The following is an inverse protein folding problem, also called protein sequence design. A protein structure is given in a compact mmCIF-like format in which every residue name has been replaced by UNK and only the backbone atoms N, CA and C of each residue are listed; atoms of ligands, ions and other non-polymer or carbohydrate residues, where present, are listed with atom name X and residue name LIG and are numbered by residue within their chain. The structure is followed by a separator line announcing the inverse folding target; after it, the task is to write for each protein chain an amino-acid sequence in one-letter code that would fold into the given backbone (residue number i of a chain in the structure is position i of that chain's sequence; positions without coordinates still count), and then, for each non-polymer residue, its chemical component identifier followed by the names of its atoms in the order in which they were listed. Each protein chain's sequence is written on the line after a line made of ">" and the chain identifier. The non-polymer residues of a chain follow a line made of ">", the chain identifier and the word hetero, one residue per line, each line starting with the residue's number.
data_IF_708530617182
#
_entry.id   IF_708530617182
#
_cell.length_a   1.000
_cell.length_b   1.000
_cell.length_c   1.000
_cell.angle_alpha   90.00
_cell.angle_beta   90.00
_cell.angle_gamma   90.00
#
_symmetry.space_group_name_H-M   'P 1'
#
loop_
_entity.id
_entity.type
_entity.pdbx_description
1 polymer ?
#
# COMPACT_ATOMS: atom_id res chain seq x y z
N UNK A 1 7.32 10.22 -9.13
CA UNK A 1 6.60 9.52 -9.06
C UNK A 1 6.13 8.75 -10.13
N UNK A 2 6.47 8.91 -11.10
CA UNK A 2 6.70 7.54 -12.73
C UNK A 2 7.51 6.26 -12.46
N UNK A 3 8.94 6.72 -11.44
CA UNK A 3 10.28 5.46 -11.28
C UNK A 3 9.27 4.80 -10.03
N UNK A 4 8.52 5.35 -8.96
CA UNK A 4 7.87 4.67 -8.13
C UNK A 4 6.50 4.16 -8.64
N UNK A 5 6.17 4.18 -9.40
CA UNK A 5 5.13 3.94 -10.20
C UNK A 5 5.23 2.40 -10.88
N UNK A 6 6.74 3.04 -11.84
CA UNK A 6 7.27 1.89 -12.43
C UNK A 6 7.82 1.03 -11.37
N UNK A 7 8.18 1.33 -10.79
CA UNK A 7 8.69 -0.22 -9.43
C UNK A 7 7.56 -0.86 -8.58
N UNK A 8 6.64 -0.39 -8.26
CA UNK A 8 5.25 -0.52 -7.80
C UNK A 8 4.55 -1.90 -8.65
N UNK A 9 4.46 -1.28 -9.74
CA UNK A 9 4.09 -2.36 -10.74
C UNK A 9 4.68 -3.14 -11.20
N UNK A 10 6.12 -3.32 -11.23
CA UNK A 10 7.29 -4.72 -11.69
C UNK A 10 7.48 -5.41 -9.61
N UNK A 11 7.40 -4.83 -8.70
CA UNK A 11 7.43 -5.77 -6.98
C UNK A 11 6.15 -6.05 -6.70
N UNK A 12 4.68 -5.47 -7.41
CA UNK A 12 3.86 -5.43 -6.54
C UNK A 12 2.42 -6.09 -7.61
N UNK A 13 2.21 -5.11 -8.28
CA UNK A 13 1.01 -5.42 -9.26
C UNK A 13 1.22 -6.73 -10.25
N UNK A 14 2.57 -7.11 -10.70
CA UNK A 14 3.04 -8.04 -11.68
C UNK A 14 2.27 -9.77 -10.85
N UNK A 15 2.82 -9.77 -9.78
CA UNK A 15 2.60 -10.64 -8.45
C UNK A 15 1.08 -10.75 -8.24
N UNK A 16 0.25 -9.61 -8.57
CA UNK A 16 -1.15 -9.39 -8.54
C UNK A 16 -2.00 -10.14 -9.94
N UNK A 17 -1.15 -9.76 -10.87
CA UNK A 17 -1.49 -10.28 -12.21
C UNK A 17 -1.54 -12.10 -12.02
N UNK A 18 -0.33 -12.87 -11.86
CA UNK A 18 -0.19 -13.83 -11.85
C UNK A 18 -0.73 -14.64 -10.54
N UNK A 19 -1.39 -13.74 -9.45
CA UNK A 19 -2.29 -14.19 -8.43
C UNK A 19 -3.98 -14.23 -8.89
N UNK A 20 -4.57 -13.39 -10.04
CA UNK A 20 -5.63 -12.87 -9.98
C UNK A 20 -6.19 -14.14 -11.38
N UNK A 21 -4.99 -14.30 -12.41
CA UNK A 21 -5.24 -15.96 -13.15
C UNK A 21 -5.30 -17.67 -12.14
N UNK A 22 -4.68 -17.44 -10.95
CA UNK A 22 -4.72 -18.65 -10.08
C UNK A 22 -6.43 -18.73 -9.81
N UNK A 23 -6.65 -17.53 -9.37
CA UNK A 23 -8.25 -17.36 -9.25
C UNK A 23 -9.23 -17.20 -9.57
N UNK A 24 -8.94 -17.22 -10.61
CA UNK A 24 -9.36 -17.77 -12.45
C UNK A 24 -10.59 -16.19 -12.71
N UNK A 25 -9.94 -15.02 -12.30
CA UNK A 25 -10.46 -13.68 -13.06
C UNK A 25 -10.31 -13.51 -14.00
N UNK A 26 -11.01 -13.15 -14.73
CA UNK A 26 -11.11 -12.85 -16.46
C UNK A 26 -10.31 -11.67 -16.52
N UNK A 27 -9.85 -11.53 -18.18
CA UNK A 27 -9.38 -9.79 -18.40
C UNK A 27 -10.91 -9.49 -18.59
N UNK A 28 -11.05 -7.80 -18.79
CA UNK A 28 -9.62 -6.77 -18.38
C UNK A 28 -9.68 -7.02 -16.67
N UNK A 29 -11.03 -7.15 -16.05
CA UNK A 29 -11.39 -6.82 -14.84
C UNK A 29 -10.16 -7.66 -14.10
N UNK A 30 -9.58 -8.48 -13.98
CA UNK A 30 -8.30 -9.57 -13.33
C UNK A 30 -7.31 -8.45 -13.50
N UNK A 31 -7.14 -7.84 -14.22
CA UNK A 31 -5.40 -6.88 -14.25
C UNK A 31 -5.80 -5.50 -14.05
N UNK A 32 -7.18 -5.13 -14.11
CA UNK A 32 -7.37 -3.74 -12.78
C UNK A 32 -7.13 -3.68 -11.54
N UNK A 33 -8.23 -5.04 -11.17
CA UNK A 33 -8.05 -5.31 -9.71
C UNK A 33 -5.96 -5.66 -9.32
N UNK A 34 -5.73 -6.22 -10.23
CA UNK A 34 -4.10 -6.16 -10.00
C UNK A 34 -3.13 -4.97 -10.01
N UNK A 35 -3.49 -4.40 -10.38
CA UNK A 35 -2.86 -2.92 -10.79
C UNK A 35 -3.23 -2.01 -9.69
N UNK A 36 -4.65 -1.64 -9.14
CA UNK A 36 -4.94 -1.11 -8.10
C UNK A 36 -4.87 -1.48 -7.04
N UNK A 37 -5.01 -2.47 -7.02
CA UNK A 37 -4.82 -3.31 -5.24
C UNK A 37 -2.97 -3.63 -5.45
N UNK A 38 -2.17 -3.82 -6.17
CA UNK A 38 -0.59 -3.87 -6.17
C UNK A 38 -0.61 -2.31 -5.72
N UNK A 39 -0.57 -1.33 -6.59
CA UNK A 39 0.03 -0.31 -5.65
C UNK A 39 -1.10 0.26 -4.54
N UNK A 40 -1.91 -0.41 -3.97
CA UNK A 40 -2.34 0.26 -2.59
C UNK A 40 -1.91 -0.30 -1.80
N UNK A 41 -1.31 -2.16 -2.06
CA UNK A 41 -0.45 -2.46 -1.06
C UNK A 41 1.42 -1.81 -0.88
N UNK A 42 1.57 -1.93 -2.25
CA UNK A 42 2.79 -1.43 -1.96
C UNK A 42 3.18 -0.13 -1.58
N UNK A 43 2.40 0.93 -2.03
CA UNK A 43 2.67 2.51 -1.22
C UNK A 43 2.70 2.28 0.56
N UNK A 44 1.59 1.34 0.78
CA UNK A 44 1.35 0.72 1.97
C UNK A 44 2.50 0.48 2.94
N UNK A 45 3.48 -0.65 1.74
CA UNK A 45 4.66 -1.51 2.97
C UNK A 45 5.22 0.12 2.73
N UNK A 46 5.69 1.12 1.84
CA UNK A 46 6.59 2.08 1.80
C UNK A 46 6.31 2.87 2.88
N UNK A 47 5.25 3.11 3.22
CA UNK A 47 4.70 4.01 4.65
C UNK A 47 4.97 3.75 5.66
N UNK A 48 4.55 1.94 5.83
CA UNK A 48 4.81 1.25 7.15
C UNK A 48 6.12 1.26 7.28
N UNK A 49 7.16 1.32 6.63
CA UNK A 49 8.53 0.32 6.55
C UNK A 49 10.04 1.43 6.54
N UNK A 50 9.20 2.91 6.17
CA UNK A 50 10.14 4.33 6.10
C UNK A 50 11.50 3.92 7.10
N UNK A 51 11.43 3.40 8.48
CA UNK A 51 12.36 3.35 9.55
C UNK A 51 13.72 2.14 8.95
N UNK A 52 12.66 1.14 8.63
CA UNK A 52 13.61 -0.34 7.90
C UNK A 52 13.86 0.23 7.09
N UNK A 53 13.22 1.07 6.00
CA UNK A 53 14.37 1.06 4.91
C UNK A 53 15.27 1.98 5.13
N UNK A 54 15.67 3.07 5.63
CA UNK A 54 16.45 4.18 5.76
C UNK A 54 17.66 3.32 6.82
N UNK A 55 17.40 2.28 7.59
CA UNK A 55 18.33 1.29 8.47
C UNK A 55 19.02 0.53 7.13
N UNK A 56 18.53 0.48 5.98
CA UNK A 56 19.81 -0.43 4.81
C UNK A 56 19.89 0.49 3.87
N UNK A 57 19.95 2.10 4.42
CA UNK A 57 20.42 2.86 3.57
C UNK A 57 19.45 2.82 1.92
N UNK A 58 18.40 2.89 2.15
CA UNK A 58 16.70 2.61 0.99
C UNK A 58 15.65 4.04 1.38
N UNK A 59 15.48 4.46 0.19
CA UNK A 59 14.74 5.97 0.24
C UNK A 59 13.69 5.58 -0.95
N UNK A 60 12.59 5.26 -0.26
CA UNK A 60 11.34 4.66 -1.95
C UNK A 60 10.41 5.90 -2.18
N UNK A 61 10.63 7.17 -1.07
CA UNK A 61 10.05 8.26 -1.18
C UNK A 61 10.33 9.01 -2.42
N UNK A 62 9.57 9.46 -3.41
CA UNK A 62 9.89 9.64 -4.79
C UNK A 62 10.18 11.28 -4.68
N UNK A 63 11.49 11.68 -5.07
CA UNK A 63 12.08 12.55 -5.07
C UNK A 63 11.48 13.73 -5.48
N UNK A 64 10.44 13.50 -6.64
CA UNK A 64 9.48 15.16 -7.32
C UNK A 64 8.21 15.10 -5.97
N UNK A 65 8.26 14.57 -5.21
CA UNK A 65 7.17 14.58 -3.88
C UNK A 65 7.74 15.12 -2.79
N UNK A 66 9.42 14.84 -2.85
CA UNK A 66 10.37 15.27 -1.82
C UNK A 66 10.59 16.38 -1.90
N UNK A 67 10.65 17.35 -2.92
CA UNK A 67 11.14 18.31 -3.56
C UNK A 67 9.79 19.11 -3.83
N UNK A 68 8.40 18.77 -3.95
CA UNK A 68 7.07 19.44 -4.00
C UNK A 68 7.18 20.13 -2.73
N UNK A 69 7.30 18.90 -1.64
CA UNK A 69 7.27 19.95 -0.08
C UNK A 69 8.64 20.76 0.50
N UNK A 70 9.48 20.62 -0.05
CA UNK A 70 10.57 21.15 -0.14
C UNK A 70 12.37 20.64 0.51
N UNK A 71 11.64 19.18 0.53
CA UNK A 71 12.96 18.35 0.99
C UNK A 71 13.72 18.25 0.22
N UNK A 72 14.93 18.51 0.02
CA UNK A 72 16.43 18.77 -0.56
C UNK A 72 17.36 17.71 -0.52
N UNK A 73 17.20 16.88 1.04
CA UNK A 73 18.01 15.49 1.25
C UNK A 73 17.46 14.03 0.07
N UNK A 74 18.44 13.98 0.30
CA UNK A 74 18.49 12.20 -0.53
C UNK A 74 18.64 11.03 0.32
N UNK A 75 19.69 11.68 1.45
CA UNK A 75 20.18 10.27 2.63
C UNK A 75 18.96 10.06 3.26
N UNK A 76 18.49 8.96 3.39
CA UNK A 76 17.28 8.44 4.17
C UNK A 76 17.31 8.89 5.11
N UNK A 77 17.99 9.81 6.52
CA UNK A 77 17.93 9.40 7.41
C UNK A 77 17.39 10.61 7.94
N UNK A 78 18.11 11.63 6.68
CA UNK A 78 17.82 13.48 6.92
C UNK A 78 16.37 13.69 6.52
N UNK A 79 16.12 12.66 5.85
CA UNK A 79 15.09 12.90 5.07
C UNK A 79 13.50 12.36 6.18
N UNK A 80 14.20 11.53 6.75
CA UNK A 80 12.83 11.21 8.04
C UNK A 80 12.94 11.82 9.02
N UNK A 81 13.97 13.00 9.32
CA UNK A 81 14.33 13.75 10.31
C UNK A 81 13.60 15.21 9.80
N UNK A 82 13.31 15.35 8.34
CA UNK A 82 12.80 16.75 8.04
C UNK A 82 11.22 17.08 8.54
N UNK A 83 10.95 17.79 9.58
CA UNK A 83 10.16 18.10 9.13
C UNK A 83 8.23 18.26 8.34
N UNK A 84 8.85 18.65 7.20
CA UNK A 84 8.29 18.49 5.61
C UNK A 84 7.76 17.09 5.33
N UNK A 85 8.21 16.17 5.91
CA UNK A 85 8.07 14.55 5.79
C UNK A 85 6.51 14.07 5.66
N UNK A 86 5.94 14.89 6.86
CA UNK A 86 4.61 14.51 7.36
C UNK A 86 3.84 14.73 5.92
N UNK A 87 3.95 16.20 5.43
CA UNK A 87 2.69 16.24 4.41
C UNK A 87 3.52 15.05 2.88
N UNK A 88 4.58 14.79 2.57
CA UNK A 88 4.44 14.02 1.47
C UNK A 88 4.41 12.26 2.12
N UNK A 89 4.01 12.42 3.46
CA UNK A 89 3.73 10.57 3.67
C UNK A 89 1.92 10.79 3.63
N UNK A 90 1.48 12.07 3.97
CA UNK A 90 -0.09 12.24 3.93
C UNK A 90 -0.42 11.97 2.38
N UNK A 91 0.05 12.86 1.32
CA UNK A 91 -0.11 12.69 -0.70
C UNK A 91 0.37 11.03 -0.94
N UNK A 92 1.12 10.51 -0.28
CA UNK A 92 1.37 8.87 -0.73
C UNK A 92 0.32 8.16 -0.20
N UNK A 93 -0.18 8.59 0.92
CA UNK A 93 -1.24 7.64 1.75
C UNK A 93 -2.57 8.03 0.97
N UNK A 94 -3.04 9.39 0.74
CA UNK A 94 -4.15 9.71 -0.15
C UNK A 94 -3.93 8.91 -1.43
N UNK A 95 -3.23 9.22 -2.06
CA UNK A 95 -2.68 7.87 -2.97
C UNK A 95 -2.90 6.35 -3.16
N UNK A 96 -2.37 5.99 -1.98
CA UNK A 96 -2.80 4.79 -1.42
C UNK A 96 -4.88 4.36 -1.04
N UNK A 97 -5.11 5.13 -0.36
CA UNK A 97 -6.60 5.12 -0.59
C UNK A 97 -7.56 5.41 -1.89
N UNK A 98 -6.98 6.01 -2.79
CA UNK A 98 -7.54 6.30 -4.10
C UNK A 98 -7.30 4.64 -4.81
N UNK A 99 -6.36 3.76 -4.48
CA UNK A 99 -5.73 2.87 -5.36
C UNK A 99 -6.94 1.52 -4.08
N UNK A 100 -7.05 1.84 -3.30
CA UNK A 100 -7.59 0.94 -2.46
C UNK A 100 -9.25 0.83 -2.75
N UNK A 101 -9.95 2.23 -3.24
CA UNK A 101 -11.12 2.78 -3.99
C UNK A 101 -11.26 2.21 -5.05
N UNK A 102 -10.06 2.18 -5.80
CA UNK A 102 -10.08 1.21 -7.39
C UNK A 102 -10.13 0.07 -7.07
N UNK A 103 -9.33 -0.20 -6.09
CA UNK A 103 -9.62 -2.08 -6.22
C UNK A 103 -11.19 -2.76 -6.19
N UNK A 104 -11.75 -2.16 -5.31
CA UNK A 104 -12.72 -2.13 -4.67
C UNK A 104 -14.06 -2.22 -5.75
N UNK A 105 -13.98 -0.61 -6.27
CA UNK A 105 -14.60 -1.06 -7.78
C UNK A 105 -14.62 -2.01 -8.98
N UNK A 106 -13.11 -2.66 -9.18
CA UNK A 106 -12.61 -3.59 -9.72
C UNK A 106 -12.98 -4.79 -9.02
N UNK A 107 -12.95 -5.19 -7.93
CA UNK A 107 -13.39 -6.26 -7.23
C UNK A 107 -14.90 -6.90 -7.10
N UNK A 108 -15.75 -5.44 -7.24
CA UNK A 108 -16.93 -5.62 -7.15
C UNK A 108 -17.82 -5.87 -8.34
N UNK A 109 -17.04 -6.37 -9.39
CA UNK A 109 -17.35 -6.72 -10.88
C UNK A 109 -16.90 -7.72 -10.91
N UNK A 110 -16.47 -8.13 -10.30
CA UNK A 110 -15.79 -9.85 -10.23
C UNK A 110 -16.74 -10.42 -9.51
N UNK A 111 -16.76 -12.20 -9.98
CA UNK A 111 -17.36 -13.28 -9.22
C UNK A 111 -16.33 -13.44 -7.63
N UNK A 112 -17.72 -13.09 -6.82
CA UNK A 112 -17.63 -12.98 -5.33
C UNK A 112 -17.00 -14.17 -4.58
N UNK A 113 -16.66 -15.28 -5.12
CA UNK A 113 -15.53 -16.54 -4.40
C UNK A 113 -14.41 -15.97 -5.12
N UNK A 114 -14.38 -15.78 -6.10
CA UNK A 114 -12.69 -15.56 -6.90
C UNK A 114 -12.38 -14.61 -6.05
N UNK A 115 -12.61 -13.81 -5.68
CA UNK A 115 -12.40 -12.64 -5.15
C UNK A 115 -11.81 -12.43 -3.75
N UNK A 116 -11.92 -13.46 -2.86
CA UNK A 116 -12.24 -13.29 -1.93
C UNK A 116 -11.08 -13.21 -0.84
N UNK A 117 -9.98 -14.26 -1.15
CA UNK A 117 -8.47 -13.95 -1.49
C UNK A 117 -7.80 -12.69 -1.62
N UNK A 118 -7.96 -12.15 -2.47
CA UNK A 118 -8.28 -10.66 -3.30
C UNK A 118 -8.38 -10.16 -1.98
N UNK A 119 -9.62 -9.92 -1.61
CA UNK A 119 -10.27 -8.75 -0.55
C UNK A 119 -10.03 -9.24 0.68
N UNK A 120 -9.30 -10.56 1.51
CA UNK A 120 -8.59 -10.57 2.43
C UNK A 120 -7.14 -10.21 3.02
N UNK A 121 -6.88 -10.04 2.24
CA UNK A 121 -5.63 -9.49 1.93
C UNK A 121 -5.44 -7.93 1.84
N UNK A 122 -6.60 -7.41 1.06
CA UNK A 122 -6.87 -5.97 0.95
C UNK A 122 -7.19 -5.52 2.10
N UNK A 123 -8.32 -6.19 2.69
CA UNK A 123 -8.75 -5.53 4.37
C UNK A 123 -7.52 -5.17 5.49
N UNK A 124 -6.72 -6.32 5.24
CA UNK A 124 -5.42 -6.42 5.93
C UNK A 124 -4.53 -4.89 6.06
N UNK A 125 -4.09 -4.91 4.71
CA UNK A 125 -2.91 -3.58 4.02
C UNK A 125 -4.24 -2.33 4.53
N UNK A 126 -5.21 -2.38 4.43
CA UNK A 126 -6.54 -1.02 4.02
C UNK A 126 -6.21 -0.69 5.88
N UNK A 127 -6.33 -1.51 7.01
CA UNK A 127 -5.95 -1.25 7.76
C UNK A 127 -5.00 -0.85 8.69
N UNK A 128 -4.03 -1.64 8.53
CA UNK A 128 -2.43 -0.92 8.32
C UNK A 128 -2.56 0.46 8.07
N UNK A 129 -2.65 0.92 6.68
CA UNK A 129 -2.33 1.98 6.51
C UNK A 129 -3.46 2.79 7.07
N UNK A 130 -4.93 2.56 7.59
CA UNK A 130 -5.45 3.21 8.23
C UNK A 130 -4.72 3.25 10.02
N UNK A 131 -4.60 2.40 10.52
CA UNK A 131 -3.25 2.87 11.88
C UNK A 131 -2.13 3.80 11.61
N UNK A 132 -1.38 3.68 10.46
CA UNK A 132 -0.18 4.25 10.25
C UNK A 132 -0.87 6.09 10.09
N UNK A 133 -1.78 6.41 9.57
CA UNK A 133 -2.41 7.29 8.94
C UNK A 133 -2.86 8.17 10.68
N UNK A 134 -3.20 7.20 11.84
CA UNK A 134 -4.14 7.64 13.27
C UNK A 134 -2.65 7.73 13.87
N UNK A 135 -1.84 7.02 13.20
CA UNK A 135 -0.32 7.39 14.36
C UNK A 135 0.19 8.24 14.04
N UNK A 136 -0.04 9.10 12.35
CA UNK A 136 0.89 10.37 12.27
C UNK A 136 2.39 9.60 11.83
N UNK A 137 2.79 10.46 11.28
CA UNK A 137 4.12 10.42 10.33
C UNK A 137 5.54 10.85 11.29
N UNK A 138 5.18 11.22 12.19
CA UNK A 138 6.50 11.68 12.88
C UNK A 138 6.76 10.91 14.09
N UNK A 139 5.68 9.88 14.10
CA UNK A 139 6.25 8.56 15.04
C UNK A 139 6.42 7.61 14.23
N UNK A 140 7.24 7.70 12.50
CA UNK A 140 7.80 6.83 12.14
C UNK A 140 8.49 5.61 12.73
N UNK A 141 9.31 5.52 14.01
CA UNK A 141 10.15 4.62 14.78
C UNK A 141 8.61 3.55 15.29
N UNK A 142 7.74 4.04 15.74
CA UNK A 142 6.51 3.36 16.40
C UNK A 142 5.97 2.31 15.60
N UNK A 143 6.38 0.65 15.47
CA UNK A 143 6.19 0.14 14.37
C UNK A 143 3.90 -0.37 14.47
N UNK A 144 3.54 -0.65 13.29
CA UNK A 144 2.33 -0.29 13.36
C UNK A 144 1.93 -1.79 13.18
N UNK A 145 1.44 -2.58 13.76
CA UNK A 145 0.98 -3.64 13.88
C UNK A 145 -0.66 -4.35 13.85
N UNK A 146 -1.58 -5.08 13.51
CA UNK A 146 -2.85 -5.42 13.48
C UNK A 146 -2.91 -6.20 14.33
N UNK A 147 -3.89 -6.70 15.50
CA UNK A 147 -3.21 -7.80 16.18
C UNK A 147 -4.26 -8.72 15.90
N UNK A 148 -3.92 -10.24 16.21
CA UNK A 148 -4.22 -11.02 15.41
C UNK A 148 -5.73 -11.40 16.17
N UNK A 149 -6.26 -11.10 16.77
CA UNK A 149 -7.88 -11.02 16.57
C UNK A 149 -8.48 -9.84 15.48
N UNK A 150 -8.05 -8.89 14.94
CA UNK A 150 -8.53 -8.40 13.64
C UNK A 150 -8.21 -8.86 12.38
N UNK A 151 -7.00 -9.23 12.47
CA UNK A 151 -6.74 -10.78 11.29
C UNK A 151 -7.34 -12.04 11.56
N UNK A 152 -7.83 -12.44 12.50
CA UNK A 152 -8.84 -13.40 12.38
C UNK A 152 -10.31 -12.74 12.06
N UNK A 153 -10.81 -11.63 12.70
CA UNK A 153 -12.02 -11.26 12.03
C UNK A 153 -12.13 -10.65 10.60
N UNK A 154 -10.76 -10.21 10.44
CA UNK A 154 -11.30 -10.32 8.59
C UNK A 154 -11.26 -11.81 7.81
N UNK A 155 -10.41 -12.35 8.06
CA UNK A 155 -10.48 -13.61 7.71
C UNK A 155 -12.02 -14.37 8.01
N UNK A 156 -12.76 -14.48 8.74
CA UNK A 156 -14.33 -14.85 8.88
C UNK A 156 -14.85 -13.96 8.54
N UNK A 157 -15.06 -12.70 8.30
CA UNK A 157 -15.83 -11.47 7.53
C UNK A 157 -15.78 -11.62 6.21
N UNK A 158 -14.58 -12.19 5.48
CA UNK A 158 -14.47 -12.00 4.35
C UNK A 158 -13.83 -13.40 3.35
N UNK A 159 -13.67 -14.23 3.89
CA UNK A 159 -13.47 -15.47 3.86
C UNK A 159 -14.29 -16.35 3.71
N UNK A 160 -15.01 -16.72 5.01
CA UNK A 160 -16.60 -17.36 4.86
C UNK A 160 -17.63 -17.06 4.02
N UNK A 161 -17.74 -15.54 4.68
CA UNK A 161 -19.18 -15.17 4.36
C UNK A 161 -19.30 -14.61 2.75
#
# INVERSE_FOLDING_TARGET
>A
MDELNLYCDRVACAVGRLSVRIFGLPQPLGDELADSQGRALQLTNILRDLQDDAARDRLYLPCDRLRAHGIKETEPDAVLSNPALTAVCEDLAQRACAYFAAADRAAAQCDRKAVRPARMMMEVYRRTLQALMARGWRRWQEPVALSPAVKLWVALRYGLI
#
